data_IF_313381193008
#
_entry.id   IF_313381193008
#
_cell.length_a   1.000
_cell.length_b   1.000
_cell.length_c   1.000
_cell.angle_alpha   90.00
_cell.angle_beta   90.00
_cell.angle_gamma   90.00
#
_symmetry.space_group_name_H-M   'P 1'
#
loop_
_entity.id
_entity.type
_entity.pdbx_description
1 polymer ?
#
# COMPACT_ATOMS: atom_id res chain seq x y z
N UNK A 1 4.23 12.52 -11.66
CA UNK A 1 3.42 10.77 -11.54
C UNK A 1 2.41 10.54 -12.06
N UNK A 2 1.67 11.70 -12.57
CA UNK A 2 0.24 11.98 -12.99
C UNK A 2 0.58 11.42 -14.79
N UNK A 3 1.67 12.40 -15.35
CA UNK A 3 1.65 11.58 -16.66
C UNK A 3 2.28 10.88 -16.81
N UNK A 4 2.99 9.78 -15.82
CA UNK A 4 3.07 8.48 -16.34
C UNK A 4 2.18 7.62 -16.20
N UNK A 5 1.27 8.15 -15.12
CA UNK A 5 0.03 7.16 -14.57
C UNK A 5 -0.87 7.20 -15.98
N UNK A 6 -1.44 8.21 -16.49
CA UNK A 6 -2.05 8.36 -17.67
C UNK A 6 -1.62 7.52 -18.67
N UNK A 7 -0.33 7.58 -19.18
CA UNK A 7 0.06 6.84 -20.29
C UNK A 7 -0.06 5.37 -19.94
N UNK A 8 -0.11 5.04 -18.47
CA UNK A 8 0.16 3.47 -18.74
C UNK A 8 -1.54 2.89 -18.39
N UNK A 9 -2.58 3.94 -17.90
CA UNK A 9 -3.97 3.53 -17.59
C UNK A 9 -4.61 3.28 -18.93
N UNK A 10 -3.94 3.06 -20.50
CA UNK A 10 -4.97 3.02 -21.39
C UNK A 10 -4.43 1.36 -21.61
N UNK A 11 -3.34 0.30 -20.51
CA UNK A 11 -3.16 -0.61 -21.22
C UNK A 11 -4.32 -1.43 -20.31
N UNK A 12 -4.31 -2.70 -20.80
CA UNK A 12 -4.92 -3.96 -20.58
C UNK A 12 -4.38 -4.33 -18.87
N UNK A 13 -2.97 -4.27 -18.36
CA UNK A 13 -2.41 -4.65 -17.92
C UNK A 13 -2.48 -3.72 -16.40
N UNK A 14 -1.89 -4.47 -15.22
CA UNK A 14 -1.65 -3.52 -13.75
C UNK A 14 -0.86 -2.58 -13.89
N UNK A 15 -1.28 -1.22 -13.56
CA UNK A 15 0.48 -0.50 -13.70
C UNK A 15 1.50 -0.63 -12.90
N UNK A 16 2.64 -0.92 -13.25
CA UNK A 16 3.82 -1.44 -11.92
C UNK A 16 4.81 0.19 -12.18
N UNK A 17 4.99 1.22 -11.15
CA UNK A 17 6.10 1.91 -11.17
C UNK A 17 6.89 1.80 -9.93
N UNK A 18 8.30 2.02 -10.60
CA UNK A 18 9.55 2.06 -8.99
C UNK A 18 10.21 3.02 -9.24
N UNK A 19 10.13 4.07 -7.77
CA UNK A 19 10.59 5.04 -7.18
C UNK A 19 11.96 4.46 -6.67
N UNK A 20 12.83 4.69 -7.52
CA UNK A 20 14.29 4.41 -6.76
C UNK A 20 15.10 5.68 -6.43
N UNK A 21 14.86 5.18 -4.74
CA UNK A 21 15.61 6.32 -4.10
C UNK A 21 16.40 6.32 -2.93
N UNK A 22 17.71 7.00 -2.89
CA UNK A 22 18.18 7.11 -1.83
C UNK A 22 18.03 6.25 -0.25
N UNK A 23 18.54 6.01 1.00
CA UNK A 23 18.41 5.73 2.06
C UNK A 23 18.29 6.87 2.63
N UNK A 24 17.34 7.31 3.47
CA UNK A 24 17.68 8.66 4.45
C UNK A 24 17.17 9.98 3.09
N UNK A 25 16.39 9.71 2.16
CA UNK A 25 15.94 10.64 0.74
C UNK A 25 14.71 11.37 0.27
N UNK A 26 13.92 10.59 1.40
CA UNK A 26 12.02 10.72 2.04
C UNK A 26 11.42 10.23 1.26
N UNK A 27 11.57 8.90 1.50
CA UNK A 27 10.61 7.57 0.41
C UNK A 27 9.42 7.43 1.26
N UNK A 28 9.33 7.39 2.83
CA UNK A 28 8.23 7.76 2.99
C UNK A 28 6.96 8.67 2.80
N UNK A 29 8.00 10.07 2.57
CA UNK A 29 7.14 11.23 2.20
C UNK A 29 6.87 11.30 0.48
N UNK A 30 7.32 10.50 -0.15
CA UNK A 30 6.80 9.97 -1.35
C UNK A 30 5.64 9.38 -1.31
N UNK A 31 5.94 8.08 -0.72
CA UNK A 31 5.03 7.38 -0.45
C UNK A 31 3.50 7.75 0.23
N UNK A 32 3.68 8.70 0.86
CA UNK A 32 2.09 9.61 1.46
C UNK A 32 1.79 10.34 0.77
N UNK A 33 2.48 11.40 -0.53
CA UNK A 33 1.81 11.86 -1.26
C UNK A 33 1.50 11.12 -2.71
N UNK A 34 2.17 10.02 -3.05
CA UNK A 34 1.42 9.19 -3.75
C UNK A 34 -0.39 8.60 -3.56
N UNK A 35 -0.13 8.36 -2.08
CA UNK A 35 -1.38 7.70 -1.83
C UNK A 35 -2.43 9.27 -1.53
N UNK A 36 -2.11 10.14 -1.22
CA UNK A 36 -2.90 11.58 -1.36
C UNK A 36 -3.16 11.69 -2.91
N UNK A 37 -2.72 11.68 -3.80
CA UNK A 37 -2.65 12.04 -5.39
C UNK A 37 -3.94 10.92 -5.69
N UNK A 38 -3.62 9.60 -5.53
CA UNK A 38 -4.54 8.49 -5.77
C UNK A 38 -6.05 8.59 -5.29
N UNK A 39 -6.03 9.09 -4.06
CA UNK A 39 -7.17 9.37 -3.27
C UNK A 39 -8.24 10.53 -4.29
N UNK A 40 -7.32 11.70 -4.59
CA UNK A 40 -7.50 12.72 -5.12
C UNK A 40 -8.54 11.77 -6.80
N UNK A 41 -7.68 10.63 -7.28
CA UNK A 41 -8.06 9.98 -8.60
C UNK A 41 -9.26 8.67 -8.90
N UNK A 42 -9.57 8.74 -7.26
CA UNK A 42 -10.72 7.89 -6.32
C UNK A 42 -10.14 6.85 -6.00
N UNK A 43 -9.19 6.29 -5.75
CA UNK A 43 -8.64 5.51 -4.72
C UNK A 43 -8.57 5.09 -3.45
N UNK A 44 -9.28 4.44 -2.70
CA UNK A 44 -9.62 4.27 -1.53
C UNK A 44 -8.94 3.13 -0.26
N UNK A 45 -8.80 1.93 -0.83
CA UNK A 45 -8.25 1.03 -0.73
C UNK A 45 -6.41 0.68 -0.84
N UNK A 46 -5.61 0.46 -0.06
CA UNK A 46 -4.26 0.26 -0.14
C UNK A 46 -3.82 -0.79 0.94
N UNK A 47 -2.50 -1.75 0.27
CA UNK A 47 -2.09 -2.57 0.90
C UNK A 47 -0.98 -2.11 0.77
N UNK A 48 0.01 -2.13 2.08
CA UNK A 48 1.41 -1.78 2.44
C UNK A 48 1.78 -2.80 3.07
N UNK A 49 2.75 -3.31 2.41
CA UNK A 49 3.48 -4.48 2.61
C UNK A 49 5.06 -4.82 2.48
N UNK A 50 6.05 -5.55 2.98
CA UNK A 50 7.25 -5.24 3.54
C UNK A 50 7.76 -7.11 4.00
N UNK A 51 8.74 -7.25 3.62
CA UNK A 51 9.49 -8.53 4.52
C UNK A 51 9.36 -8.17 5.80
N UNK A 52 9.47 -7.31 6.23
CA UNK A 52 9.74 -7.18 8.25
C UNK A 52 8.99 -6.62 8.68
N UNK A 53 8.36 -7.10 9.58
CA UNK A 53 6.93 -6.22 10.99
C UNK A 53 7.74 -5.42 11.44
N UNK A 54 8.87 -4.89 11.70
CA UNK A 54 9.27 -3.70 12.06
C UNK A 54 9.16 -2.86 11.04
N UNK A 55 9.56 -2.92 9.71
CA UNK A 55 9.12 -1.67 8.70
C UNK A 55 7.63 -1.15 8.83
N UNK A 56 6.68 -2.40 9.24
CA UNK A 56 5.30 -2.29 9.52
C UNK A 56 5.10 -1.37 10.39
N UNK A 57 5.34 -1.34 11.31
CA UNK A 57 4.91 -0.44 12.54
C UNK A 57 5.72 0.66 12.61
N UNK A 58 6.93 0.98 11.86
CA UNK A 58 7.84 2.18 12.11
C UNK A 58 6.66 2.86 10.65
N UNK A 59 6.21 2.58 9.87
CA UNK A 59 5.57 2.93 8.75
C UNK A 59 3.77 3.02 8.77
N UNK A 60 3.47 2.40 10.12
CA UNK A 60 2.30 2.68 10.76
C UNK A 60 2.49 3.93 11.57
N UNK A 61 3.41 3.96 12.46
CA UNK A 61 3.73 4.90 13.56
C UNK A 61 3.53 6.49 12.77
N UNK A 62 4.37 6.88 11.60
CA UNK A 62 4.85 7.67 10.65
C UNK A 62 3.15 8.07 10.03
N UNK A 63 2.41 7.28 9.68
CA UNK A 63 1.04 7.52 9.02
C UNK A 63 -0.30 7.36 10.01
N UNK A 64 -0.12 6.90 11.11
CA UNK A 64 -1.47 7.32 11.55
C UNK A 64 -1.05 7.71 13.30
N UNK A 65 0.11 7.35 13.86
CA UNK A 65 -0.10 8.08 14.99
C UNK A 65 0.30 9.39 14.79
N UNK A 66 -0.30 10.60 15.45
CA UNK A 66 -0.24 11.92 15.48
C UNK A 66 0.39 12.49 16.69
N UNK A 67 0.88 11.56 17.71
CA UNK A 67 1.63 11.69 18.82
C UNK A 67 3.60 11.90 17.90
N UNK A 68 3.57 10.96 16.95
CA UNK A 68 4.91 10.78 16.42
C UNK A 68 5.75 11.62 16.01
N UNK A 69 6.92 11.44 16.63
CA UNK A 69 7.38 13.32 15.75
C UNK A 69 7.85 13.38 14.10
N UNK A 70 7.67 11.50 13.42
CA UNK A 70 7.57 11.59 12.34
C UNK A 70 6.39 11.47 11.76
N UNK A 71 5.31 11.89 12.25
CA UNK A 71 3.84 11.70 11.58
C UNK A 71 4.05 12.49 10.31
N UNK A 72 3.31 12.40 9.10
CA UNK A 72 3.01 12.41 7.48
C UNK A 72 2.37 13.60 7.56
N UNK A 73 0.78 13.28 8.89
CA UNK A 73 -0.66 13.75 7.80
C UNK A 73 -0.38 14.60 9.36
N UNK A 74 -1.60 15.44 8.67
CA UNK A 74 -2.99 15.92 10.12
C UNK A 74 -3.64 14.88 10.56
N UNK A 75 -4.31 15.16 11.55
CA UNK A 75 -4.99 13.94 12.27
C UNK A 75 -6.76 14.11 11.00
N UNK A 76 -6.81 14.97 10.63
CA UNK A 76 -7.97 15.48 9.82
C UNK A 76 -7.44 15.69 8.41
N UNK A 77 -7.50 14.98 7.46
CA UNK A 77 -6.71 15.58 5.93
C UNK A 77 -7.91 16.71 5.53
N UNK A 78 -8.02 17.61 5.11
CA UNK A 78 -9.13 18.59 4.04
C UNK A 78 -8.46 18.28 2.79
N UNK A 79 -9.49 17.42 1.89
CA UNK A 79 -9.21 16.95 0.46
C UNK A 79 -10.39 17.17 -0.46
N UNK A 80 -10.57 18.64 -1.03
CA UNK A 80 -11.98 19.23 -1.97
C UNK A 80 -12.80 19.42 -1.03
N UNK A 81 -12.56 20.28 0.00
CA UNK A 81 -13.26 20.82 1.39
C UNK A 81 -14.17 19.32 2.06
N UNK A 82 -13.70 18.07 1.74
CA UNK A 82 -13.93 16.91 2.74
C UNK A 82 -12.84 17.00 3.84
N UNK A 83 -12.92 16.31 5.33
CA UNK A 83 -12.81 15.95 5.62
C UNK A 83 -12.52 14.43 5.60
N UNK A 84 -11.49 13.65 5.40
CA UNK A 84 -11.19 12.30 5.40
C UNK A 84 -10.24 12.41 6.61
N UNK A 85 -9.88 10.78 6.83
CA UNK A 85 -8.95 9.76 7.73
C UNK A 85 -8.29 8.93 6.84
N UNK A 86 -6.56 8.31 7.72
CA UNK A 86 -5.78 7.66 7.08
C UNK A 86 -6.68 6.58 8.11
N UNK A 87 -7.28 5.12 7.93
CA UNK A 87 -7.41 4.14 9.11
C UNK A 87 -6.44 3.04 8.33
N UNK A 88 -5.95 2.32 9.74
CA UNK A 88 -6.07 0.53 9.59
C UNK A 88 -6.76 -0.14 8.97
N UNK A 89 -7.30 -0.74 8.11
CA UNK A 89 -8.48 -1.93 7.84
C UNK A 89 -7.33 -3.33 7.89
N UNK A 90 -8.08 -4.08 8.56
CA UNK A 90 -8.16 -5.58 7.97
C UNK A 90 -8.44 -6.23 6.76
N UNK A 91 -9.39 -6.02 6.27
CA UNK A 91 -9.76 -5.88 4.87
C UNK A 91 -10.96 -4.67 4.15
N UNK A 92 -11.47 -4.95 3.50
CA UNK A 92 -12.01 -3.89 2.27
C UNK A 92 -13.40 -3.97 2.10
N UNK A 93 -14.45 -4.68 3.21
CA UNK A 93 -15.42 -5.32 2.97
C UNK A 93 -16.52 -4.15 3.86
N UNK A 94 -15.83 -3.99 4.83
CA UNK A 94 -16.41 -2.92 6.04
C UNK A 94 -16.07 -1.42 6.07
N UNK A 95 -14.67 -1.22 5.29
CA UNK A 95 -14.40 -0.12 4.84
C UNK A 95 -15.11 1.06 4.56
N UNK A 96 -14.68 1.98 5.35
CA UNK A 96 -15.52 3.38 4.80
C UNK A 96 -15.09 4.07 3.28
N UNK A 97 -15.73 4.42 2.08
CA UNK A 97 -15.29 4.25 0.88
C UNK A 97 -15.17 6.09 0.92
N UNK A 98 -15.78 6.64 2.16
CA UNK A 98 -14.76 7.99 2.22
C UNK A 98 -13.44 8.66 2.89
N UNK A 99 -12.83 7.42 3.08
CA UNK A 99 -11.48 7.84 4.04
C UNK A 99 -10.75 6.75 2.82
N UNK A 100 -8.96 6.81 3.61
CA UNK A 100 -7.90 6.09 2.82
C UNK A 100 -7.62 4.70 3.96
N UNK A 101 -8.16 3.68 3.62
CA UNK A 101 -8.29 2.35 3.86
C UNK A 101 -6.86 1.83 3.66
N UNK A 102 -5.95 1.45 4.55
CA UNK A 102 -5.01 0.92 4.54
C UNK A 102 -4.99 -0.70 5.15
N UNK A 103 -4.27 -1.72 4.50
CA UNK A 103 -4.30 -2.48 4.60
C UNK A 103 -2.26 -3.26 5.35
N UNK A 104 -1.58 -3.18 6.72
CA UNK A 104 -0.34 -2.80 6.85
C UNK A 104 -0.30 -4.99 6.55
N UNK A 105 0.71 -5.09 6.19
CA UNK A 105 1.27 -6.50 5.96
C UNK A 105 2.05 -6.95 5.52
N UNK A 106 3.02 -8.01 6.19
CA UNK A 106 3.98 -8.64 5.34
C UNK A 106 3.84 -9.36 4.31
N UNK A 107 5.21 -9.59 3.48
CA UNK A 107 5.02 -10.74 1.87
C UNK A 107 4.25 -11.46 2.49
N UNK A 108 4.87 -12.29 3.04
CA UNK A 108 4.23 -13.59 3.83
C UNK A 108 2.66 -14.18 4.23
N UNK A 109 2.54 -12.56 5.06
CA UNK A 109 1.38 -12.29 5.65
C UNK A 109 0.08 -12.41 4.25
N UNK A 110 0.30 -11.17 3.45
CA UNK A 110 -0.15 -10.99 2.49
C UNK A 110 -0.51 -12.62 1.59
N UNK A 111 0.34 -13.30 1.55
CA UNK A 111 0.68 -14.43 0.75
C UNK A 111 -0.34 -15.48 1.16
N UNK A 112 -0.11 -15.52 3.09
CA UNK A 112 -0.97 -16.06 3.69
C UNK A 112 -2.75 -16.20 3.39
N UNK A 113 -2.92 -14.69 3.73
CA UNK A 113 -4.36 -14.14 3.96
C UNK A 113 -5.03 -14.49 2.27
N UNK A 114 -4.28 -14.11 1.41
CA UNK A 114 -5.07 -14.58 0.07
C UNK A 114 -4.68 -16.30 -0.36
N UNK A 115 -3.97 -17.16 0.27
CA UNK A 115 -3.97 -18.80 0.02
C UNK A 115 -5.20 -19.59 1.18
N UNK A 116 -5.48 -18.59 2.26
CA UNK A 116 -6.29 -19.42 3.25
C UNK A 116 -7.41 -18.32 3.51
N UNK A 117 -8.49 -18.99 2.83
CA UNK A 117 -9.93 -18.07 3.16
C UNK A 117 -10.40 -18.24 4.02
N UNK A 118 -10.52 -16.88 5.22
CA UNK A 118 -10.94 -17.38 6.32
C UNK A 118 -12.07 -15.72 5.96
N UNK A 119 -13.62 -15.94 7.07
CA UNK A 119 -14.11 -14.89 7.29
C UNK A 119 -13.95 -13.25 7.11
N UNK A 120 -13.85 -12.51 6.71
CA UNK A 120 -13.40 -11.33 6.84
C UNK A 120 -11.98 -11.06 6.57
N UNK A 121 -11.39 -12.33 5.22
CA UNK A 121 -9.81 -11.63 5.01
C UNK A 121 -10.08 -11.05 3.72
N UNK A 122 -8.51 -10.80 3.00
CA UNK A 122 -8.32 -10.61 1.92
C UNK A 122 -8.94 -11.82 0.67
N UNK A 123 -9.31 -11.53 -0.55
CA UNK A 123 -9.36 -12.85 -0.99
C UNK A 123 -8.80 -11.88 -2.52
N UNK A 124 -8.56 -13.08 -3.42
CA UNK A 124 -8.02 -12.90 -5.08
C UNK A 124 -9.46 -11.77 -5.63
N UNK A 125 -10.74 -12.06 -5.50
CA UNK A 125 -12.00 -11.18 -5.70
C UNK A 125 -12.03 -9.89 -5.51
N UNK A 126 -11.50 -9.78 -4.55
CA UNK A 126 -10.83 -8.25 -4.05
C UNK A 126 -10.46 -7.49 -4.90
N UNK A 127 -9.32 -8.35 -5.41
CA UNK A 127 -8.05 -7.16 -6.14
C UNK A 127 -9.31 -7.25 -7.79
N UNK A 128 -9.93 -8.12 -8.12
CA UNK A 128 -11.03 -8.06 -9.29
C UNK A 128 -12.05 -6.81 -9.10
N UNK A 129 -12.76 -6.97 -7.91
CA UNK A 129 -13.98 -6.04 -7.69
C UNK A 129 -13.59 -4.73 -6.89
N UNK A 130 -12.27 -4.43 -6.74
CA UNK A 130 -12.57 -3.18 -5.79
C UNK A 130 -10.61 -2.57 -6.44
N UNK A 131 -11.11 -1.55 -6.62
CA UNK A 131 -9.33 -0.49 -6.83
C UNK A 131 -8.52 -0.75 -5.86
N UNK A 132 -7.52 -1.47 -5.90
CA UNK A 132 -6.30 -1.82 -4.65
C UNK A 132 -4.93 -1.02 -5.67
N UNK A 133 -4.73 -0.28 -4.99
CA UNK A 133 -3.01 -0.02 -4.63
C UNK A 133 -2.36 -0.68 -3.53
N UNK A 134 -1.28 -1.15 -4.35
CA UNK A 134 -0.07 -2.00 -3.49
C UNK A 134 1.02 -0.91 -3.39
N UNK A 135 1.39 -1.11 -2.33
CA UNK A 135 2.41 -0.14 -1.91
C UNK A 135 3.72 -1.08 -1.46
N UNK A 136 4.72 -1.23 -1.79
CA UNK A 136 5.86 -1.62 -0.98
C UNK A 136 7.27 -0.85 -0.73
N UNK A 137 7.62 -1.07 0.20
CA UNK A 137 8.79 -0.31 0.71
C UNK A 137 10.22 -1.77 0.18
N UNK A 138 11.37 -1.17 -0.13
CA UNK A 138 12.39 -2.22 -0.04
C UNK A 138 11.84 -3.29 -1.66
N UNK A 139 11.47 -2.48 -2.16
CA UNK A 139 10.71 -3.55 -3.37
C UNK A 139 12.01 -4.56 -3.99
N UNK A 140 12.78 -4.08 -3.62
CA UNK A 140 14.45 -5.29 -3.91
C UNK A 140 14.25 -6.70 -3.84
N UNK A 141 13.64 -6.62 -2.10
CA UNK A 141 13.48 -7.73 -1.28
C UNK A 141 12.53 -8.77 -1.86
N UNK A 142 11.54 -8.31 -2.83
CA UNK A 142 10.42 -8.98 -3.18
C UNK A 142 11.17 -10.06 -4.29
N UNK A 143 12.10 -9.44 -5.25
CA UNK A 143 12.63 -10.59 -6.09
C UNK A 143 13.77 -11.87 -5.54
N UNK A 144 14.49 -10.98 -4.27
CA UNK A 144 15.80 -12.01 -4.11
C UNK A 144 15.08 -13.70 -3.72
N UNK A 145 13.82 -13.51 -2.99
CA UNK A 145 13.33 -14.61 -2.85
C UNK A 145 13.06 -15.78 -3.87
N UNK A 146 12.32 -15.17 -4.66
CA UNK A 146 12.09 -16.05 -6.19
C UNK A 146 13.43 -16.45 -6.83
N UNK A 147 14.21 -15.88 -6.88
CA UNK A 147 16.05 -16.30 -7.46
C UNK A 147 15.71 -17.75 -6.70
N UNK A 148 16.16 -18.33 -4.90
CA UNK A 148 16.55 -18.69 -4.03
C UNK A 148 15.82 -20.25 -4.39
N UNK A 149 14.43 -19.98 -4.98
CA UNK A 149 13.46 -21.34 -4.90
C UNK A 149 13.96 -22.00 -6.36
N UNK A 150 14.86 -21.39 -7.22
CA UNK A 150 15.32 -22.10 -9.02
C UNK A 150 16.74 -22.91 -8.94
N UNK A 151 17.36 -22.94 -7.68
CA UNK A 151 18.58 -23.68 -7.92
C UNK A 151 18.05 -24.66 -7.11
N UNK A 152 17.52 -25.65 -7.22
CA UNK A 152 17.17 -26.66 -6.22
C UNK A 152 16.54 -27.44 -7.41
N UNK A 153 16.46 -27.74 -8.27
CA UNK A 153 16.37 -29.15 -9.17
C UNK A 153 17.78 -28.82 -9.73
N UNK A 154 18.93 -30.27 -9.33
CA UNK A 154 19.52 -31.15 -10.23
C UNK A 154 18.89 -32.76 -9.10
#
# INVERSE_FOLDING_TARGET
FNFVLNQYNQRKKPTQLLFHMATGSGKTLVMAGVILDLYEQGYRNFIFFVNSSNIIEKTKDNFLNSLSSKYLFNETLSIADKQITIKEVDNFETANQEDINIVFTTIQGLHSRLNTPKENALTYEDFEDKKIVLLSDEAHHINAETKKGKNTID
#
